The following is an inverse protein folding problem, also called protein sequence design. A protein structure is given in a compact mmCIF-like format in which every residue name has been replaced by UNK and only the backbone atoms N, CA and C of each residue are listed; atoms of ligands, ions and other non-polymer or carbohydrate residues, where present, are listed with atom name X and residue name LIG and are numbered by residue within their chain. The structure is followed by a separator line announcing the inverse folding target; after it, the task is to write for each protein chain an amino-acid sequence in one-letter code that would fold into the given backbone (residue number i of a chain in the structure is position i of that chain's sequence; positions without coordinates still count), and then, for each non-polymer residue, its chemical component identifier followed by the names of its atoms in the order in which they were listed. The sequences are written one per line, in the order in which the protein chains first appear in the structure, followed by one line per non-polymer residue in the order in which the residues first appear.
data_IF_933573763577
#
_entry.id   IF_933573763577
#
_cell.length_a   1.000
_cell.length_b   1.000
_cell.length_c   1.000
_cell.angle_alpha   90.00
_cell.angle_beta   90.00
_cell.angle_gamma   90.00
#
_symmetry.space_group_name_H-M   'P 1'
#
loop_
_entity.id
_entity.type
_entity.pdbx_description
1 polymer ?
#
# COMPACT_ATOMS: atom_id res chain seq x y z
N UNK A 1 2.73 -4.49 20.68
CA UNK A 1 2.69 -4.32 19.28
C UNK A 1 1.12 -4.29 19.23
N UNK A 2 0.48 -3.14 18.51
CA UNK A 2 -0.96 -3.45 17.92
C UNK A 2 -0.73 -3.54 16.84
N UNK A 3 -0.09 -5.16 16.07
CA UNK A 3 -0.38 -5.38 14.72
C UNK A 3 -1.74 -5.49 14.16
N UNK A 4 -1.91 -5.29 13.13
CA UNK A 4 -3.26 -5.56 12.63
C UNK A 4 -3.44 -7.03 12.15
N UNK A 5 -4.71 -7.92 12.83
CA UNK A 5 -4.43 -8.92 12.33
C UNK A 5 -5.41 -9.37 10.36
N UNK A 6 -5.00 -10.83 9.91
CA UNK A 6 -5.84 -11.23 8.99
C UNK A 6 -7.01 -10.57 8.90
N UNK A 7 -7.98 -10.90 9.88
CA UNK A 7 -9.04 -10.11 9.72
C UNK A 7 -9.23 -8.77 9.31
N UNK A 8 -8.48 -7.83 9.49
CA UNK A 8 -8.50 -6.63 9.51
C UNK A 8 -8.60 -6.48 7.39
N UNK A 9 -7.62 -7.19 6.83
CA UNK A 9 -7.63 -7.62 5.02
C UNK A 9 -8.47 -7.90 4.73
N UNK A 10 -8.81 -9.06 5.21
CA UNK A 10 -10.39 -9.99 5.18
C UNK A 10 -12.18 -9.07 5.12
N UNK A 11 -11.98 -8.24 4.38
CA UNK A 11 -12.89 -7.29 4.19
C UNK A 11 -12.67 -7.03 2.78
N UNK A 12 -13.89 -6.04 2.36
CA UNK A 12 -14.13 -5.59 1.21
C UNK A 12 -12.80 -4.54 1.01
N UNK A 13 -12.12 -4.37 -0.04
CA UNK A 13 -11.05 -3.28 -0.59
C UNK A 13 -11.26 -2.06 -0.50
N UNK A 14 -12.36 -1.51 -0.64
CA UNK A 14 -12.67 0.13 0.03
C UNK A 14 -12.77 0.39 1.24
N UNK A 15 -13.38 -0.19 1.98
CA UNK A 15 -13.06 -0.53 3.28
C UNK A 15 -12.12 -0.53 4.03
N UNK A 16 -11.25 -1.67 3.73
CA UNK A 16 -9.66 -1.47 3.74
C UNK A 16 -8.93 -0.41 3.47
N UNK A 17 -8.70 0.33 2.15
CA UNK A 17 -8.31 0.91 1.77
C UNK A 17 -8.12 2.48 2.43
N UNK A 18 -9.66 2.61 2.89
CA UNK A 18 -9.72 4.03 3.75
C UNK A 18 -9.54 3.61 5.05
N UNK A 19 -9.94 2.77 5.73
CA UNK A 19 -9.71 1.93 7.10
C UNK A 19 -7.87 2.19 7.07
N UNK A 20 -7.12 1.95 6.08
CA UNK A 20 -5.27 2.16 6.70
C UNK A 20 -4.72 3.54 6.48
N UNK A 21 -5.54 4.57 5.94
CA UNK A 21 -5.38 6.17 6.43
C UNK A 21 -4.96 5.93 8.13
N UNK A 22 -4.29 6.58 8.18
CA UNK A 22 -3.57 6.92 10.15
C UNK A 22 -3.36 5.85 10.43
N UNK A 23 -3.34 4.43 10.03
CA UNK A 23 -2.06 3.42 10.50
C UNK A 23 -0.76 3.64 10.13
N UNK A 24 0.13 3.10 11.13
CA UNK A 24 1.56 3.12 10.43
C UNK A 24 1.82 1.79 10.10
N UNK A 25 2.71 2.24 9.04
CA UNK A 25 3.35 0.73 7.76
C UNK A 25 4.82 1.41 9.06
N UNK A 26 5.56 -0.47 9.35
CA UNK A 26 6.73 -0.69 9.26
C UNK A 26 7.40 -1.52 9.21
N UNK A 27 8.69 -1.23 9.09
CA UNK A 27 9.68 -1.53 7.99
C UNK A 27 10.84 -2.14 9.22
N UNK A 28 10.99 -3.21 9.29
CA UNK A 28 12.78 -3.50 10.31
C UNK A 28 13.50 -4.27 9.28
N UNK A 29 14.91 -3.43 8.95
CA UNK A 29 15.92 -3.95 8.00
C UNK A 29 17.23 -3.86 8.99
N UNK A 30 17.82 -5.22 9.41
CA UNK A 30 19.30 -5.09 10.11
C UNK A 30 18.94 -4.44 11.52
N UNK A 31 17.92 -4.69 12.10
CA UNK A 31 17.55 -4.06 13.43
C UNK A 31 16.86 -2.69 13.70
N UNK A 32 17.45 -1.97 12.35
CA UNK A 32 16.65 -0.51 12.10
C UNK A 32 14.99 -0.89 12.41
N UNK A 33 14.69 0.31 12.66
CA UNK A 33 12.91 0.01 12.24
C UNK A 33 12.57 1.22 11.83
N UNK A 34 12.17 1.67 10.49
CA UNK A 34 11.33 2.86 9.72
C UNK A 34 10.02 2.70 9.96
N UNK A 35 9.27 3.65 9.98
CA UNK A 35 7.89 3.82 9.70
C UNK A 35 7.31 5.18 9.70
N UNK A 36 6.00 4.67 9.30
CA UNK A 36 5.21 5.80 8.79
C UNK A 36 4.22 5.71 8.78
N UNK A 37 3.45 7.27 8.89
CA UNK A 37 1.42 7.07 9.04
C UNK A 37 1.34 6.91 7.89
N UNK A 38 0.37 6.50 7.37
CA UNK A 38 -0.38 6.22 5.86
C UNK A 38 -1.32 6.98 5.86
N UNK A 39 -1.09 8.06 4.68
CA UNK A 39 -1.73 9.46 4.48
C UNK A 39 -2.50 8.83 2.94
N UNK A 40 -2.14 8.15 2.28
CA UNK A 40 -2.48 8.54 0.84
C UNK A 40 -2.68 6.61 0.55
N UNK A 41 -3.48 6.18 0.11
CA UNK A 41 -3.92 4.77 -0.95
C UNK A 41 -4.77 4.49 -2.11
N UNK A 42 -4.83 3.76 -2.92
CA UNK A 42 -5.57 3.22 -3.49
C UNK A 42 -6.37 1.95 -3.79
N UNK A 43 -7.53 1.84 -3.80
CA UNK A 43 -8.02 0.55 -4.07
C UNK A 43 -7.80 -0.10 -5.46
N UNK A 44 -7.52 -1.48 -6.09
CA UNK A 44 -7.48 -2.27 -7.01
C UNK A 44 -8.23 -3.54 -6.63
N UNK A 45 -9.30 -3.03 -7.33
CA UNK A 45 -10.74 -3.97 -7.16
C UNK A 45 -10.66 -5.66 -8.00
N UNK A 46 -9.71 -6.18 -8.13
CA UNK A 46 -9.76 -7.63 -8.76
C UNK A 46 -10.18 -7.75 -10.35
N UNK A 47 -11.05 -8.95 -11.09
CA UNK A 47 -11.05 -9.02 -11.89
C UNK A 47 -12.43 -8.03 -12.28
N UNK A 48 -13.32 -6.98 -11.77
CA UNK A 48 -14.07 -6.28 -12.58
C UNK A 48 -13.23 -4.92 -12.71
N UNK A 49 -12.26 -4.62 -12.13
CA UNK A 49 -11.32 -3.41 -12.28
C UNK A 49 -10.06 -3.55 -13.43
N UNK A 50 -10.74 -2.47 -14.44
CA UNK A 50 -9.83 -2.70 -15.56
C UNK A 50 -8.82 -2.19 -15.19
N UNK A 51 -8.42 -1.40 -14.18
CA UNK A 51 -7.20 -1.13 -13.85
C UNK A 51 -6.32 -1.67 -13.04
N UNK A 52 -7.03 -2.70 -12.34
CA UNK A 52 -6.29 -3.84 -11.77
C UNK A 52 -5.26 -4.93 -12.28
N UNK A 53 -4.18 -5.08 -11.80
CA UNK A 53 -3.03 -6.18 -12.61
C UNK A 53 -3.60 -7.57 -12.67
N UNK A 54 -5.10 -7.56 -12.13
CA UNK A 54 -5.24 -8.97 -11.54
C UNK A 54 -6.85 -9.10 -13.09
N UNK A 55 -7.21 -7.87 -13.37
CA UNK A 55 -7.86 -8.17 -14.87
C UNK A 55 -8.10 -9.13 -15.27
N UNK A 56 -7.32 -8.90 -16.17
CA UNK A 56 -6.87 -10.35 -17.47
C UNK A 56 -6.25 -11.36 -16.53
N UNK A 57 -6.63 -11.48 -15.21
CA UNK A 57 -6.62 -13.35 -14.97
C UNK A 57 -5.13 -13.34 -14.23
N UNK A 58 -4.92 -14.57 -13.52
CA UNK A 58 -3.35 -14.52 -12.81
C UNK A 58 -1.85 -14.72 -13.62
N UNK A 59 -0.96 -14.42 -13.33
CA UNK A 59 0.15 -14.77 -14.09
C UNK A 59 0.91 -14.83 -13.20
N UNK A 60 2.18 -14.85 -12.85
CA UNK A 60 3.37 -15.70 -11.94
C UNK A 60 3.48 -14.24 -11.18
N UNK A 61 3.83 -12.67 -11.92
CA UNK A 61 4.00 -11.31 -11.54
C UNK A 61 2.91 -11.00 -10.59
N UNK A 62 1.33 -11.67 -10.99
CA UNK A 62 0.82 -10.88 -9.90
C UNK A 62 -0.13 -12.33 -9.07
N UNK A 63 -0.05 -12.95 -8.80
CA UNK A 63 -0.12 -14.61 -8.44
C UNK A 63 -0.45 -14.78 -6.92
N UNK A 64 0.16 -13.32 -6.11
CA UNK A 64 0.23 -13.42 -4.63
C UNK A 64 -1.21 -12.79 -4.41
N UNK A 65 -1.78 -11.76 -5.26
CA UNK A 65 -3.09 -11.20 -5.08
C UNK A 65 -4.10 -12.16 -4.66
N UNK A 66 -3.64 -13.50 -5.42
CA UNK A 66 -4.65 -14.29 -5.45
C UNK A 66 -4.72 -15.43 -4.28
N UNK A 67 -4.22 -15.02 -3.57
CA UNK A 67 -3.21 -15.55 -2.02
C UNK A 67 -4.51 -15.23 -0.91
N UNK A 68 -4.04 -15.64 0.24
CA UNK A 68 -4.90 -14.71 1.24
C UNK A 68 -4.71 -13.31 2.03
N UNK A 69 -5.36 -12.56 2.48
CA UNK A 69 -5.44 -11.69 2.48
C UNK A 69 -4.30 -10.83 4.13
N UNK A 70 -3.64 -9.80 3.73
CA UNK A 70 -2.94 -9.39 4.67
C UNK A 70 -1.31 -9.67 4.18
N UNK A 71 -1.30 -10.39 2.78
CA UNK A 71 0.14 -10.18 2.47
C UNK A 71 0.56 -9.34 1.69
N UNK A 72 1.70 -8.76 1.35
CA UNK A 72 2.52 -7.53 0.96
C UNK A 72 2.42 -7.99 -0.74
N UNK A 73 1.77 -7.42 -1.58
CA UNK A 73 1.73 -7.94 -3.31
C UNK A 73 2.87 -6.33 -3.92
N UNK A 74 4.36 -6.78 -3.74
CA UNK A 74 5.43 -5.72 -4.20
C UNK A 74 5.69 -6.04 -5.73
N UNK A 75 5.45 -5.28 -6.86
CA UNK A 75 5.93 -5.52 -7.71
C UNK A 75 6.48 -4.36 -8.76
N UNK A 76 7.63 -4.48 -9.84
CA UNK A 76 8.65 -3.93 -10.19
C UNK A 76 8.37 -2.95 -11.14
N UNK A 77 7.92 -2.13 -11.90
CA UNK A 77 7.52 -0.59 -12.75
C UNK A 77 8.65 0.12 -13.41
N UNK A 78 8.22 -0.04 -14.69
CA UNK A 78 8.95 1.11 -14.82
C UNK A 78 10.67 1.38 -15.22
N UNK A 79 11.28 -0.35 -14.96
CA UNK A 79 12.50 -0.47 -15.22
C UNK A 79 13.45 0.29 -13.43
N UNK A 80 12.67 0.58 -12.83
CA UNK A 80 13.30 0.70 -11.48
C UNK A 80 12.45 1.44 -10.70
N UNK A 81 11.11 1.06 -10.52
CA UNK A 81 10.97 1.48 -8.98
C UNK A 81 9.74 0.05 -8.86
N UNK A 82 9.37 0.26 -7.30
CA UNK A 82 8.74 -0.97 -7.06
C UNK A 82 7.73 -0.20 -6.29
N UNK A 83 6.44 -0.92 -6.45
CA UNK A 83 5.46 -0.80 -5.51
C UNK A 83 5.09 -1.78 -4.57
N UNK A 84 4.76 -1.03 -3.36
CA UNK A 84 3.86 -2.24 -2.49
C UNK A 84 2.46 -2.19 -2.24
N UNK A 85 1.65 -3.19 -2.41
CA UNK A 85 0.55 -3.63 -2.20
C UNK A 85 -0.06 -4.45 -1.17
N UNK A 86 -0.97 -4.05 -0.22
CA UNK A 86 -1.63 -5.17 0.62
C UNK A 86 -2.81 -5.96 0.36
N UNK A 87 -2.80 -7.34 0.05
CA UNK A 87 -4.11 -7.98 -0.51
C UNK A 87 -5.06 -8.14 0.39
N UNK A 88 -6.30 -7.69 0.05
CA UNK A 88 -7.45 -7.91 0.69
C UNK A 88 -8.30 -8.92 -0.18
N UNK A 89 -9.65 -9.10 1.06
CA UNK A 89 -11.04 -9.81 0.76
C UNK A 89 -10.03 -11.54 0.86
N UNK A 90 -11.57 -12.35 0.27
CA UNK A 90 -11.14 -14.23 0.21
C UNK A 90 -9.91 -14.50 -0.73
N UNK A 91 -8.82 -15.26 -0.25
CA UNK A 91 -8.50 -15.71 -1.33
C UNK A 91 -8.95 -16.27 -2.29
N UNK A 92 -8.39 -16.43 -3.67
CA UNK A 92 -9.16 -16.20 -4.73
C UNK A 92 -9.85 -15.04 -5.40
N UNK A 93 -10.34 -13.69 -4.70
CA UNK A 93 -10.26 -12.84 -4.84
C UNK A 93 -9.36 -11.68 -4.96
N UNK A 94 -8.43 -10.99 -6.46
CA UNK A 94 -7.38 -10.94 -6.15
C UNK A 94 -7.54 -9.16 -6.16
N UNK A 95 -7.86 -9.06 -4.67
CA UNK A 95 -8.06 -7.27 -4.59
C UNK A 95 -6.84 -6.96 -4.10
N UNK A 96 -6.42 -5.53 -3.79
CA UNK A 96 -5.00 -4.81 -2.74
C UNK A 96 -5.48 -3.85 -2.83
N UNK A 97 -4.88 -2.98 -2.05
CA UNK A 97 -4.45 -1.68 -1.52
C UNK A 97 -3.11 -1.14 -1.82
N UNK A 98 -2.85 -0.29 -2.88
CA UNK A 98 -1.70 0.43 -2.77
C UNK A 98 -1.25 1.37 -1.89
N UNK A 99 -0.30 0.96 -1.19
CA UNK A 99 -0.04 2.44 -0.15
C UNK A 99 1.10 3.68 -1.09
N UNK A 100 0.34 4.69 -0.90
CA UNK A 100 0.60 5.79 -2.17
C UNK A 100 2.07 6.68 -1.53
N UNK A 101 2.01 7.00 -0.43
CA UNK A 101 2.61 8.22 0.71
C UNK A 101 2.61 7.41 2.15
N UNK A 102 3.34 7.84 3.25
CA UNK A 102 3.65 8.10 4.42
C UNK A 102 3.30 9.28 4.77
N UNK A 103 3.35 10.04 5.85
CA UNK A 103 4.23 10.86 6.94
C UNK A 103 5.41 9.99 7.53
N UNK A 104 6.68 10.12 7.21
CA UNK A 104 7.93 9.93 7.84
C UNK A 104 7.76 9.51 9.22
N UNK A 105 7.90 8.75 10.40
CA UNK A 105 7.56 8.72 11.98
C UNK A 105 9.45 8.53 12.53
N UNK A 106 9.92 7.17 12.33
CA UNK A 106 10.77 6.48 12.83
C UNK A 106 11.95 6.56 11.65
N UNK A 107 13.17 6.62 11.72
CA UNK A 107 14.27 5.97 11.13
C UNK A 107 14.25 7.04 9.75
N UNK A 108 14.22 8.46 9.95
CA UNK A 108 13.92 9.17 9.11
C UNK A 108 15.35 9.81 8.52
N UNK A 109 16.19 9.72 9.20
CA UNK A 109 17.76 9.93 8.42
C UNK A 109 18.06 8.82 7.96
N UNK A 110 17.47 7.38 7.86
CA UNK A 110 18.34 6.59 7.21
C UNK A 110 17.17 6.54 5.52
N UNK A 111 16.10 7.03 5.92
CA UNK A 111 15.09 7.10 4.58
C UNK A 111 15.65 8.46 3.89
N UNK A 112 16.20 9.49 4.40
CA UNK A 112 17.14 11.24 4.05
C UNK A 112 17.89 10.34 2.98
N UNK A 113 18.95 9.55 3.82
CA UNK A 113 20.43 8.95 3.16
C UNK A 113 20.21 8.20 1.82
N UNK A 114 19.02 7.49 1.85
CA UNK A 114 18.44 6.37 0.76
C UNK A 114 18.05 7.48 -0.56
N UNK A 115 17.52 8.11 -0.04
CA UNK A 115 16.54 9.45 -1.23
C UNK A 115 17.11 10.61 -1.40
N UNK A 116 18.32 10.70 -0.56
CA UNK A 116 18.83 12.20 -1.13
C UNK A 116 17.68 13.65 -0.93
N UNK A 117 16.15 13.38 -0.77
CA UNK A 117 15.74 14.36 -0.22
C UNK A 117 15.54 14.41 1.22
N UNK A 118 14.44 15.56 1.55
CA UNK A 118 14.35 15.80 2.71
C UNK A 118 12.51 15.81 2.62
N UNK A 119 11.86 16.40 3.99
CA UNK A 119 10.19 16.80 4.36
C UNK A 119 9.27 16.35 3.49
N UNK A 120 8.43 16.59 2.98
CA UNK A 120 7.26 15.85 2.37
C UNK A 120 7.84 15.00 0.97
N UNK A 121 8.90 15.39 0.13
CA UNK A 121 9.59 15.14 -0.81
C UNK A 121 10.13 13.80 -0.45
N UNK A 122 10.44 13.04 1.13
CA UNK A 122 10.62 11.90 1.15
C UNK A 122 10.03 10.79 1.05
N UNK A 123 8.44 10.94 0.83
CA UNK A 123 7.71 9.59 1.08
C UNK A 123 6.30 9.85 0.62
N UNK A 124 6.26 10.88 -0.17
CA UNK A 124 5.04 11.57 -1.17
C UNK A 124 4.76 11.14 -2.56
N UNK A 125 5.20 9.70 -2.58
CA UNK A 125 4.91 8.65 -3.50
C UNK A 125 4.90 7.24 -3.48
N UNK A 126 4.32 6.43 -4.27
CA UNK A 126 4.46 4.71 -3.97
C UNK A 126 5.49 4.46 -3.99
N UNK A 127 6.31 5.03 -5.47
CA UNK A 127 7.82 4.63 -5.68
C UNK A 127 8.64 5.17 -4.36
N UNK A 128 8.45 6.79 -4.18
CA UNK A 128 9.00 7.18 -3.06
C UNK A 128 9.35 6.08 -1.82
N UNK A 129 8.36 6.40 -1.05
CA UNK A 129 8.03 5.16 -0.03
C UNK A 129 8.68 4.06 0.04
N UNK A 130 8.51 3.25 -1.09
CA UNK A 130 9.46 2.17 -1.46
C UNK A 130 10.78 2.23 -1.00
N UNK A 131 11.34 3.48 -2.05
CA UNK A 131 12.89 3.41 -1.82
C UNK A 131 13.32 3.46 -0.34
N UNK A 132 12.60 5.09 0.14
CA UNK A 132 12.97 5.13 1.34
C UNK A 132 12.72 4.43 2.96
N UNK A 133 12.04 2.89 2.47
CA UNK A 133 11.37 2.43 3.55
C UNK A 133 12.36 0.82 3.16
N UNK A 134 13.13 0.70 1.94
CA UNK A 134 14.29 -0.23 1.47
C UNK A 134 12.89 -1.60 0.83
N UNK A 135 11.94 -1.24 0.34
CA UNK A 135 10.94 -2.21 -0.17
C UNK A 135 11.38 -2.56 -1.52
N UNK A 136 11.36 -3.71 -1.65
CA UNK A 136 11.47 -4.25 -2.74
C UNK A 136 11.10 -6.03 -3.21
N UNK A 137 11.66 -6.37 -4.08
CA UNK A 137 10.80 -7.86 -4.45
C UNK A 137 11.41 -8.77 -3.83
N UNK A 138 11.97 -8.65 -2.41
CA UNK A 138 12.20 -9.80 -1.44
C UNK A 138 10.64 -10.02 -0.68
N UNK A 139 10.18 -8.70 -0.68
CA UNK A 139 9.06 -8.82 0.43
C UNK A 139 7.78 -9.16 -0.45
N UNK A 140 7.88 -9.34 -1.35
CA UNK A 140 6.40 -9.08 -2.44
C UNK A 140 6.12 -11.08 -1.56
N UNK A 141 4.84 -10.93 -1.32
CA UNK A 141 4.38 -12.78 -0.10
C UNK A 141 4.98 -12.50 1.00
N UNK A 142 5.21 -11.59 1.53
CA UNK A 142 5.59 -10.92 3.32
C UNK A 142 4.14 -11.27 3.45
N UNK A 143 4.13 -11.77 4.66
CA UNK A 143 2.44 -12.06 5.78
C UNK A 143 2.68 -10.66 6.75
N UNK A 144 2.13 -9.66 6.21
CA UNK A 144 1.93 -8.08 7.31
C UNK A 144 1.33 -8.33 8.48
N UNK A 145 0.83 -9.57 8.87
CA UNK A 145 0.12 -9.59 10.31
C UNK A 145 1.22 -10.24 11.46
N UNK A 146 2.61 -10.88 10.81
CA UNK A 146 3.28 -11.42 11.81
C UNK A 146 4.29 -10.36 12.54
N UNK A 147 4.47 -9.55 12.05
CA UNK A 147 5.26 -8.05 12.51
C UNK A 147 6.92 -8.29 12.54
N UNK A 148 6.94 -8.85 11.63
CA UNK A 148 8.56 -9.66 11.14
C UNK A 148 9.62 -8.71 10.59
N UNK A 149 9.37 -8.10 9.39
CA UNK A 149 10.04 -7.21 8.19
C UNK A 149 9.23 -6.20 7.81
N UNK A 150 8.06 -6.31 7.27
CA UNK A 150 6.75 -5.08 7.31
C UNK A 150 5.75 -5.85 7.67
N UNK A 151 4.96 -4.65 8.52
CA UNK A 151 3.80 -4.75 9.37
C UNK A 151 3.46 -3.38 9.25
N UNK A 152 1.96 -3.64 9.30
CA UNK A 152 0.78 -2.52 9.53
C UNK A 152 0.37 -2.52 11.28
N UNK A 153 0.62 -1.26 11.81
CA UNK A 153 0.26 -1.52 13.35
C UNK A 153 -1.29 -0.27 12.97
N UNK A 154 -1.88 -0.55 14.09
CA UNK A 154 -3.20 0.93 14.72
C UNK A 154 -2.24 1.81 15.10
N UNK A 155 -2.52 2.60 14.69
CA UNK A 155 -2.09 4.24 14.73
C UNK A 155 -2.78 5.28 15.59
N UNK A 156 -3.11 6.12 14.34
CA UNK A 156 -4.55 6.98 14.57
C UNK A 156 -5.59 6.82 13.98
N UNK A 157 -6.76 7.40 14.48
CA UNK A 157 -8.38 7.62 13.98
C UNK A 157 -8.51 8.48 12.92
N UNK A 158 -8.65 8.49 11.79
CA UNK A 158 -8.37 9.32 10.87
C UNK A 158 -10.47 9.62 10.52
N UNK A 159 -10.80 11.64 11.22
CA UNK A 159 -12.08 11.52 11.19
C UNK A 159 -12.72 11.18 9.59
N UNK A 160 -14.35 10.93 9.36
CA UNK A 160 -14.35 10.59 7.84
C UNK A 160 -14.13 12.11 7.44
N UNK A 161 -14.51 13.39 7.67
CA UNK A 161 -14.66 14.52 7.56
C UNK A 161 -13.00 15.07 6.85
N UNK A 162 -12.56 14.25 7.38
CA UNK A 162 -10.62 15.14 6.63
C UNK A 162 -10.48 14.20 5.84
N UNK A 163 -10.82 13.00 5.39
CA UNK A 163 -10.68 11.96 4.40
C UNK A 163 -11.62 12.58 2.48
N UNK A 164 -10.46 12.84 2.09
CA UNK A 164 -10.33 13.31 0.54
C UNK A 164 -10.95 11.80 -0.50
N UNK A 165 -11.87 11.73 -1.26
CA UNK A 165 -11.41 10.57 -2.23
C UNK A 165 -11.40 11.50 -3.50
N UNK A 166 -10.76 10.68 -4.56
CA UNK A 166 -10.62 11.40 -6.03
C UNK A 166 -9.94 10.08 -7.01
N UNK A 167 -10.25 10.55 -8.28
CA UNK A 167 -10.03 9.10 -9.18
C UNK A 167 -8.31 9.04 -8.86
N UNK A 168 -8.10 7.96 -9.04
CA UNK A 168 -6.25 7.12 -8.94
C UNK A 168 -5.40 7.54 -10.05
N UNK A 169 -4.48 7.84 -9.85
CA UNK A 169 -3.50 8.39 -10.45
C UNK A 169 -2.62 6.75 -11.29
N UNK A 170 -2.36 7.29 -12.98
CA UNK A 170 -1.43 6.30 -13.52
C UNK A 170 -2.44 5.49 -14.09
N UNK A 171 -3.65 5.19 -14.65
CA UNK A 171 -4.47 4.53 -14.58
C UNK A 171 -4.99 5.11 -16.16
N UNK A 172 -4.32 5.73 -17.27
CA UNK A 172 -5.27 6.52 -18.27
C UNK A 172 -5.66 5.47 -19.01
N UNK A 173 -5.06 4.15 -19.31
CA UNK A 173 -5.41 3.07 -20.09
C UNK A 173 -6.59 1.99 -19.27
N UNK A 174 -7.15 2.43 -18.53
CA UNK A 174 -8.65 2.05 -17.82
C UNK A 174 -9.57 2.29 -18.68
N UNK A 175 -10.90 1.74 -18.02
CA UNK A 175 -12.20 1.95 -19.20
C UNK A 175 -12.48 3.21 -17.73
N UNK A 176 -13.48 3.93 -18.98
CA UNK A 176 -13.71 5.07 -18.35
C UNK A 176 -14.67 4.94 -16.63
N UNK A 177 -14.99 4.13 -16.85
CA UNK A 177 -15.63 3.72 -15.29
C UNK A 177 -15.12 3.65 -14.30
N UNK A 178 -13.88 2.63 -14.47
CA UNK A 178 -12.86 2.15 -13.29
C UNK A 178 -11.79 3.68 -13.38
N UNK A 179 -11.39 4.72 -14.28
CA UNK A 179 -10.33 5.61 -14.53
C UNK A 179 -11.15 6.59 -13.19
N UNK A 180 -12.84 7.17 -13.99
CA UNK A 180 -13.32 7.86 -12.86
C UNK A 180 -14.13 7.40 -11.41
N UNK A 181 -13.27 6.28 -11.36
CA UNK A 181 -14.32 5.82 -9.70
C UNK A 181 -12.98 6.64 -8.79
N UNK A 182 -13.85 6.54 -7.79
CA UNK A 182 -13.26 7.54 -6.47
C UNK A 182 -12.80 7.13 -5.67
N UNK A 183 -11.92 6.02 -5.91
CA UNK A 183 -11.07 4.50 -5.57
C UNK A 183 -9.58 5.34 -4.44
N UNK A 184 -9.25 6.48 -4.48
CA UNK A 184 -7.75 6.99 -4.31
C UNK A 184 -8.29 8.03 -2.90
N UNK A 185 -8.06 7.55 -1.85
CA UNK A 185 -8.03 8.49 -0.50
C UNK A 185 -7.25 8.69 0.31
N UNK A 186 -7.31 10.12 0.75
CA UNK A 186 -5.94 10.73 0.94
C UNK A 186 -6.44 11.41 2.22
N UNK A 187 -5.90 11.90 3.22
CA UNK A 187 -5.87 12.75 4.48
C UNK A 187 -5.84 14.54 4.05
N UNK A 188 -6.79 14.80 4.10
CA UNK A 188 -6.98 16.16 3.68
C UNK A 188 -5.99 17.11 4.53
N UNK A 189 -5.69 18.26 4.64
CA UNK A 189 -5.09 19.24 5.31
C UNK A 189 -6.24 19.58 6.34
#
# INVERSE_FOLDING_TARGET
MNILNRKFYHRDTLWVTRDLLGKKLMRRINGLELSGMIVETEAYCGRADSACHAHRGKTARNAVMFGEPGHAYVYFTYGMHYMLNLVTEAAGNPCAVLIRAILPLTGIEAMEARRKKKGALLTNGPAKLCQALSIDKSLNGCDVTLGSELWVENYKKIPDSVIVTTPRIGIDYAKTKDREALWRFLVGE
#
